data_IF_057322261387
#
_entry.id   IF_057322261387
#
_cell.length_a   1.000
_cell.length_b   1.000
_cell.length_c   1.000
_cell.angle_alpha   90.00
_cell.angle_beta   90.00
_cell.angle_gamma   90.00
#
_symmetry.space_group_name_H-M   'P 1'
#
loop_
_entity.id
_entity.type
_entity.pdbx_description
1 polymer ?
#
# COMPACT_ATOMS: atom_id res chain seq x y z
N UNK A 1 5.81 -14.92 -25.80
CA UNK A 1 6.21 -13.91 -26.56
C UNK A 1 6.91 -13.00 -25.31
N UNK A 2 8.58 -12.99 -25.44
CA UNK A 2 9.10 -12.46 -24.30
C UNK A 2 9.30 -11.15 -24.84
N UNK A 3 8.66 -10.17 -24.15
CA UNK A 3 8.66 -8.57 -24.22
C UNK A 3 10.50 -8.41 -24.16
N UNK A 4 10.96 -7.95 -24.87
CA UNK A 4 12.36 -7.16 -24.58
C UNK A 4 12.30 -5.67 -24.02
N UNK A 5 13.41 -5.26 -23.70
CA UNK A 5 13.65 -4.58 -22.89
C UNK A 5 13.57 -3.34 -23.25
N UNK A 6 13.16 -3.10 -24.33
CA UNK A 6 12.97 -1.67 -25.19
C UNK A 6 11.57 -0.99 -24.86
N UNK A 7 11.62 -0.84 -23.87
CA UNK A 7 10.73 0.43 -23.17
C UNK A 7 10.71 0.60 -22.09
N UNK A 8 11.30 0.60 -21.38
CA UNK A 8 11.35 1.19 -19.90
C UNK A 8 12.51 2.42 -19.52
N UNK A 9 12.24 2.78 -19.46
CA UNK A 9 12.93 4.30 -18.99
C UNK A 9 14.38 3.67 -17.85
N UNK A 10 15.30 3.46 -18.84
CA UNK A 10 16.28 2.64 -17.52
C UNK A 10 17.48 4.03 -17.24
N UNK A 11 17.68 3.31 -15.72
CA UNK A 11 18.94 4.08 -14.94
C UNK A 11 20.29 4.27 -15.76
N UNK A 12 21.29 5.07 -15.50
CA UNK A 12 22.25 5.34 -16.24
C UNK A 12 22.91 4.31 -16.43
N UNK A 13 22.97 3.15 -15.98
CA UNK A 13 23.38 1.32 -16.32
C UNK A 13 22.17 0.69 -16.92
N UNK A 14 21.19 0.95 -17.48
CA UNK A 14 20.15 0.67 -18.16
C UNK A 14 19.24 -0.38 -17.37
N UNK A 15 19.10 -0.39 -15.52
CA UNK A 15 18.59 -0.98 -15.04
C UNK A 15 17.21 -0.47 -14.95
N UNK A 16 15.90 -1.12 -14.81
CA UNK A 16 14.77 -0.65 -14.73
C UNK A 16 14.58 -0.34 -13.37
N UNK A 17 14.02 1.04 -12.88
CA UNK A 17 13.37 1.26 -11.20
C UNK A 17 12.26 0.28 -11.37
N UNK A 18 11.80 -0.50 -10.28
CA UNK A 18 10.59 -0.92 -9.98
C UNK A 18 9.55 -0.33 -9.58
N UNK A 19 9.41 1.24 -9.26
CA UNK A 19 8.54 1.79 -9.57
C UNK A 19 7.85 2.47 -10.93
N UNK A 20 9.22 2.70 -12.13
CA UNK A 20 8.75 2.92 -13.42
C UNK A 20 7.81 1.29 -14.21
N UNK A 21 8.33 0.57 -13.66
CA UNK A 21 8.09 -0.70 -14.55
C UNK A 21 6.50 -1.09 -13.28
N UNK A 22 6.13 -1.02 -12.61
CA UNK A 22 4.71 -0.77 -11.60
C UNK A 22 4.03 0.09 -12.02
N UNK A 23 4.18 1.51 -12.57
CA UNK A 23 3.95 2.33 -12.77
C UNK A 23 3.13 1.72 -13.93
N UNK A 24 4.09 1.70 -15.30
CA UNK A 24 3.56 1.23 -16.83
C UNK A 24 2.78 0.15 -16.91
N UNK A 25 2.45 -1.07 -15.75
CA UNK A 25 1.92 -2.02 -15.38
C UNK A 25 0.60 -1.59 -14.36
N UNK A 26 0.30 -0.48 -14.23
CA UNK A 26 -0.43 0.06 -12.76
C UNK A 26 -0.49 -0.95 -12.09
N UNK A 27 0.21 -1.18 -11.06
CA UNK A 27 0.32 -1.62 -9.85
C UNK A 27 0.77 -1.36 -8.85
N UNK A 28 0.63 -1.95 -7.65
CA UNK A 28 1.06 -1.62 -6.47
C UNK A 28 2.54 -2.33 -6.19
N UNK A 29 3.77 -1.74 -5.94
CA UNK A 29 4.83 -2.41 -5.60
C UNK A 29 4.96 -2.75 -4.43
N UNK A 30 4.47 -2.44 -3.41
CA UNK A 30 4.23 -2.91 -1.65
C UNK A 30 3.86 -4.10 -1.82
N UNK A 31 2.49 -4.49 -2.50
CA UNK A 31 1.86 -5.86 -2.56
C UNK A 31 2.04 -6.98 -3.35
N UNK A 32 3.03 -6.42 -4.25
CA UNK A 32 3.55 -7.72 -4.87
C UNK A 32 4.51 -8.61 -4.40
N UNK A 33 4.16 -9.86 -4.51
CA UNK A 33 5.33 -11.25 -4.09
C UNK A 33 6.45 -11.28 -4.81
N UNK A 34 6.84 -10.06 -4.78
CA UNK A 34 8.34 -10.55 -5.22
C UNK A 34 9.35 -11.43 -5.18
N UNK A 35 10.16 -12.06 -5.63
CA UNK A 35 11.28 -13.10 -5.12
C UNK A 35 12.10 -12.95 -4.10
N UNK A 36 12.90 -11.59 -4.39
CA UNK A 36 13.85 -11.13 -3.32
C UNK A 36 13.43 -11.00 -2.37
N UNK A 37 11.94 -11.02 -1.71
CA UNK A 37 11.50 -10.59 -0.90
C UNK A 37 11.93 -11.64 0.43
N UNK A 38 12.00 -11.35 1.85
CA UNK A 38 12.14 -12.36 2.55
C UNK A 38 10.63 -12.84 3.26
N UNK A 39 9.60 -12.23 3.25
CA UNK A 39 8.25 -12.24 3.59
C UNK A 39 7.44 -11.68 2.39
N UNK A 40 6.64 -12.89 1.96
CA UNK A 40 5.93 -12.03 1.17
C UNK A 40 5.03 -10.99 1.70
N UNK A 41 4.06 -10.24 0.80
CA UNK A 41 3.17 -8.54 1.43
C UNK A 41 2.31 -9.55 2.03
N UNK A 42 1.19 -10.63 1.91
CA UNK A 42 0.33 -11.17 2.24
C UNK A 42 0.93 -12.17 3.76
N UNK A 43 1.44 -12.56 4.12
CA UNK A 43 2.32 -12.72 5.19
C UNK A 43 2.30 -11.52 5.96
N UNK A 44 2.75 -10.54 5.31
CA UNK A 44 3.56 -9.53 6.61
C UNK A 44 2.37 -8.72 6.73
N UNK A 45 1.19 -8.40 6.54
CA UNK A 45 -0.11 -8.05 5.84
C UNK A 45 -1.11 -9.01 7.14
N UNK A 46 -1.25 -10.39 6.88
CA UNK A 46 -1.79 -10.78 8.13
C UNK A 46 -1.27 -10.94 9.38
N UNK A 47 -0.19 -11.01 9.28
CA UNK A 47 0.44 -11.03 11.23
C UNK A 47 0.28 -9.48 11.52
N UNK A 48 0.36 -8.06 10.66
CA UNK A 48 0.02 -7.19 11.69
C UNK A 48 -1.32 -7.21 11.64
N UNK A 49 -2.15 -7.28 11.01
CA UNK A 49 -3.79 -7.81 10.79
C UNK A 49 -4.00 -8.25 12.42
N UNK A 50 -3.29 -9.61 12.27
CA UNK A 50 -3.58 -10.76 13.51
C UNK A 50 -2.85 -9.73 14.75
N UNK A 51 -1.81 -9.23 14.82
CA UNK A 51 -1.22 -8.43 16.10
C UNK A 51 -1.93 -7.29 15.97
N UNK A 52 -2.82 -6.43 15.45
CA UNK A 52 -3.98 -5.36 15.31
C UNK A 52 -4.99 -6.01 15.88
N UNK A 53 -5.78 -6.87 16.19
CA UNK A 53 -6.81 -7.55 16.44
C UNK A 53 -6.70 -7.62 17.57
N UNK A 54 -5.47 -8.41 18.35
CA UNK A 54 -4.84 -8.86 19.74
C UNK A 54 -4.89 -7.47 20.85
N UNK A 55 -4.40 -6.10 19.85
CA UNK A 55 -4.28 -4.69 20.58
C UNK A 55 -5.47 -4.56 21.31
N UNK A 56 -5.65 -3.52 23.03
CA UNK A 56 -6.40 -3.03 23.40
C UNK A 56 -7.30 -2.22 22.30
N UNK A 57 -7.89 -1.84 21.95
CA UNK A 57 -8.78 -0.84 20.83
C UNK A 57 -8.87 0.53 22.10
N UNK A 58 -7.81 0.68 22.83
CA UNK A 58 -7.77 1.73 23.46
C UNK A 58 -5.76 2.31 23.39
N UNK A 59 -5.03 1.46 23.22
CA UNK A 59 -3.73 1.31 22.50
C UNK A 59 -3.98 2.36 20.67
N UNK A 60 -3.84 3.51 20.90
CA UNK A 60 -3.31 4.58 20.24
C UNK A 60 -2.70 4.03 18.94
N UNK A 61 -1.36 3.28 19.78
CA UNK A 61 -0.23 3.16 18.97
C UNK A 61 0.75 1.72 18.95
N UNK A 62 0.94 0.78 17.89
CA UNK A 62 1.72 0.03 18.07
C UNK A 62 3.42 0.04 17.31
N UNK A 63 4.15 -1.10 17.59
CA UNK A 63 5.41 -1.26 16.57
C UNK A 63 5.44 -2.80 15.82
N UNK A 64 5.20 -2.73 15.14
CA UNK A 64 5.45 -3.80 13.94
C UNK A 64 6.37 -4.78 14.18
N UNK A 65 7.70 -4.37 15.35
CA UNK A 65 8.51 -5.61 15.75
C UNK A 65 7.75 -6.54 16.39
N UNK A 66 6.93 -5.28 17.34
CA UNK A 66 6.47 -6.54 18.47
C UNK A 66 5.28 -7.54 18.18
N UNK A 67 4.72 -7.22 16.61
CA UNK A 67 3.71 -8.48 16.51
C UNK A 67 4.50 -9.78 16.12
N UNK A 68 4.09 -10.70 17.15
CA UNK A 68 5.07 -12.43 16.29
C UNK A 68 5.65 -12.12 15.08
N UNK A 69 6.56 -13.48 15.03
CA UNK A 69 6.69 -14.11 13.36
C UNK A 69 7.07 -13.29 12.72
N UNK A 70 6.86 -11.64 12.74
CA UNK A 70 7.23 -11.26 11.30
C UNK A 70 8.96 -10.67 11.40
N UNK A 71 9.36 -10.47 10.64
CA UNK A 71 10.75 -10.43 10.20
C UNK A 71 10.60 -9.34 9.34
N UNK A 72 10.25 -8.08 10.50
CA UNK A 72 10.28 -6.41 10.04
C UNK A 72 11.16 -5.42 9.23
N UNK A 73 12.32 -6.67 9.05
CA UNK A 73 13.31 -6.23 7.82
C UNK A 73 12.24 -6.52 6.55
N UNK A 74 10.85 -5.77 5.60
CA UNK A 74 10.40 -6.65 4.70
C UNK A 74 10.86 -5.72 3.41
N UNK A 75 11.47 -6.49 2.84
CA UNK A 75 12.24 -5.98 1.42
C UNK A 75 12.83 -4.86 1.29
N UNK A 76 14.38 -5.35 0.37
CA UNK A 76 14.95 -3.92 -0.03
C UNK A 76 14.04 -2.98 -0.60
N UNK A 77 14.08 -1.91 -0.77
CA UNK A 77 13.41 -0.95 -1.02
C UNK A 77 13.24 0.56 -0.23
N UNK A 78 13.41 1.48 -0.20
CA UNK A 78 12.86 2.82 0.87
C UNK A 78 10.97 2.87 0.70
N UNK A 79 10.44 2.60 1.83
CA UNK A 79 9.06 3.14 1.86
C UNK A 79 8.21 1.90 1.45
N UNK A 80 8.69 0.74 1.66
CA UNK A 80 7.74 -0.45 1.65
C UNK A 80 7.22 -1.09 2.50
N UNK A 81 7.51 -0.81 3.42
CA UNK A 81 6.68 -1.15 5.06
C UNK A 81 5.82 -0.21 5.30
N UNK A 82 6.19 1.24 5.02
CA UNK A 82 5.27 2.51 5.22
C UNK A 82 3.96 2.38 4.18
N UNK A 83 4.03 1.86 2.99
CA UNK A 83 3.07 1.50 1.83
C UNK A 83 1.89 0.65 2.27
N UNK A 84 3.02 -0.66 2.64
CA UNK A 84 1.70 -1.78 3.41
C UNK A 84 1.07 -1.59 4.59
N UNK A 85 1.54 -1.10 5.66
CA UNK A 85 0.84 -0.01 6.72
C UNK A 85 0.39 0.78 6.17
N UNK A 86 0.34 1.83 5.74
CA UNK A 86 -0.21 2.47 4.89
C UNK A 86 -1.46 2.18 4.45
N UNK A 87 -1.61 1.39 3.86
CA UNK A 87 -2.92 0.40 2.83
C UNK A 87 -3.86 -0.40 4.04
N UNK A 88 -3.62 0.09 4.97
CA UNK A 88 -4.32 -0.52 5.98
C UNK A 88 -4.65 0.06 6.94
N UNK A 89 -4.51 1.64 6.88
CA UNK A 89 -4.70 3.13 7.35
C UNK A 89 -3.68 3.64 8.14
N UNK A 90 -2.69 2.92 8.62
CA UNK A 90 -1.58 3.47 9.89
C UNK A 90 -0.61 4.54 8.98
N UNK A 91 -0.40 5.08 9.85
CA UNK A 91 0.86 6.14 9.68
C UNK A 91 1.63 6.28 11.19
N UNK A 92 3.26 6.90 10.04
CA UNK A 92 4.02 7.13 11.31
C UNK A 92 3.60 8.12 12.19
N UNK A 93 4.13 7.67 13.38
CA UNK A 93 3.96 8.72 14.67
C UNK A 93 5.14 9.78 14.91
N UNK A 94 6.54 9.27 14.91
CA UNK A 94 7.26 9.69 14.87
C UNK A 94 8.72 9.60 14.02
N UNK A 95 9.61 10.25 13.40
CA UNK A 95 10.51 9.80 12.48
C UNK A 95 12.23 9.54 13.41
N UNK A 96 11.86 9.65 14.66
CA UNK A 96 13.04 9.02 15.68
C UNK A 96 12.83 7.71 15.79
N UNK A 97 14.12 6.70 15.17
CA UNK A 97 14.57 5.42 15.90
C UNK A 97 13.55 4.20 16.25
N UNK A 98 12.05 4.51 16.77
CA UNK A 98 11.43 3.47 17.02
C UNK A 98 9.95 3.59 15.97
N UNK A 99 10.05 2.86 15.17
CA UNK A 99 8.67 3.47 14.03
C UNK A 99 7.44 3.18 14.52
N UNK A 100 6.90 4.42 15.32
CA UNK A 100 5.95 3.83 16.23
C UNK A 100 4.28 4.37 15.00
N UNK A 101 3.36 3.66 15.00
CA UNK A 101 2.58 3.40 14.02
C UNK A 101 1.32 3.60 14.86
N UNK A 102 0.51 4.94 13.97
CA UNK A 102 -1.06 4.50 14.95
C UNK A 102 -1.64 3.82 14.35
N UNK A 103 -2.28 3.03 15.58
CA UNK A 103 -3.57 1.85 15.47
C UNK A 103 -4.38 2.46 14.21
N UNK A 104 -4.91 1.80 13.05
CA UNK A 104 -6.34 1.82 12.53
C UNK A 104 -7.56 2.11 13.19
N UNK A 105 -7.24 0.81 14.58
CA UNK A 105 -8.47 0.35 15.30
C UNK A 105 -8.59 1.10 16.46
N UNK A 106 -8.01 2.24 16.64
CA UNK A 106 -8.50 2.81 17.85
C UNK A 106 -9.27 3.80 17.67
N UNK A 107 -10.35 3.46 18.84
CA UNK A 107 -11.50 3.65 19.32
C UNK A 107 -11.65 5.84 19.35
N UNK A 108 -10.54 5.73 20.37
CA UNK A 108 -10.71 7.35 20.65
C UNK A 108 -10.22 8.29 19.47
N UNK A 109 -10.56 8.43 18.47
CA UNK A 109 -9.93 9.34 17.51
C UNK A 109 -9.10 10.41 17.62
N UNK A 110 -10.21 10.77 17.98
CA UNK A 110 -10.03 12.30 18.69
C UNK A 110 -8.97 13.07 19.61
N UNK A 111 -8.60 11.79 20.01
CA UNK A 111 -6.63 11.72 21.03
C UNK A 111 -5.78 11.76 20.06
N UNK A 112 -6.02 11.34 18.39
CA UNK A 112 -5.15 11.42 17.83
C UNK A 112 -4.73 12.84 17.15
N UNK A 113 -5.12 14.11 17.52
CA UNK A 113 -4.25 14.94 17.08
C UNK A 113 -3.43 15.22 17.34
N UNK A 114 -2.87 15.30 18.14
CA UNK A 114 -1.44 15.25 18.87
C UNK A 114 -0.30 14.16 17.47
N UNK A 115 -0.88 12.98 16.94
CA UNK A 115 -0.21 12.39 15.98
C UNK A 115 -0.16 12.63 14.73
N UNK A 116 -0.28 14.17 13.90
CA UNK A 116 0.10 14.59 12.94
C UNK A 116 0.88 13.90 12.15
N UNK A 117 0.88 13.66 10.76
CA UNK A 117 1.84 13.12 9.94
C UNK A 117 2.29 14.47 9.32
N UNK A 118 3.71 14.11 9.28
CA UNK A 118 4.42 15.49 8.99
C UNK A 118 4.48 15.33 7.57
N UNK A 119 4.40 16.37 6.59
CA UNK A 119 4.40 16.10 5.19
C UNK A 119 4.00 17.31 4.40
N UNK A 120 4.02 17.26 3.09
CA UNK A 120 2.98 18.08 2.34
C UNK A 120 1.42 17.26 2.25
N UNK A 121 0.86 18.39 2.94
CA UNK A 121 -1.07 17.41 2.73
C UNK A 121 -1.04 16.74 1.51
N UNK A 122 -0.99 17.57 0.57
CA UNK A 122 -1.11 17.16 -0.88
C UNK A 122 -0.82 15.79 -1.16
N UNK A 123 1.12 15.69 -0.94
CA UNK A 123 1.61 14.49 -1.12
C UNK A 123 0.73 12.91 -0.18
N UNK A 124 0.83 13.48 1.20
CA UNK A 124 0.03 12.50 1.81
C UNK A 124 -1.27 11.88 1.11
N UNK A 125 -2.01 13.05 0.93
CA UNK A 125 -3.61 12.59 0.28
C UNK A 125 -3.36 12.02 -0.78
N UNK A 126 -2.48 12.34 -1.79
CA UNK A 126 -2.61 11.87 -3.02
C UNK A 126 -1.85 10.25 -3.02
N UNK A 127 -0.83 9.99 -1.97
CA UNK A 127 -0.23 8.83 -1.72
C UNK A 127 -1.14 7.68 -0.95
N UNK A 128 -2.25 8.43 0.01
CA UNK A 128 -3.19 7.49 0.96
C UNK A 128 -4.46 7.41 0.12
N UNK A 129 -4.70 8.14 -1.15
CA UNK A 129 -6.02 7.72 -2.04
C UNK A 129 -5.16 6.83 -3.29
N UNK A 130 -4.15 6.87 -3.64
CA UNK A 130 -3.35 5.85 -4.19
C UNK A 130 -3.41 4.34 -3.83
N UNK A 131 -3.33 4.42 -2.31
CA UNK A 131 -3.72 2.75 -1.83
C UNK A 131 -5.31 2.15 -2.35
N UNK A 132 -5.97 3.18 -2.57
CA UNK A 132 -7.24 2.63 -2.89
C UNK A 132 -8.08 1.85 -1.95
N UNK A 133 -7.84 1.22 -0.62
CA UNK A 133 -8.42 1.18 0.37
C UNK A 133 -8.96 2.02 1.37
N UNK A 134 -7.94 3.37 1.33
CA UNK A 134 -8.71 4.14 2.31
C UNK A 134 -9.86 5.09 1.83
N UNK A 135 -10.38 6.13 2.43
CA UNK A 135 -11.75 6.81 2.19
C UNK A 135 -10.87 8.36 2.91
N UNK A 136 -12.11 9.67 2.62
CA UNK A 136 -11.57 10.45 3.56
C UNK A 136 -11.69 10.39 4.61
N UNK A 137 -12.71 9.47 5.01
CA UNK A 137 -13.02 9.48 7.11
C UNK A 137 -11.48 8.97 7.27
N UNK A 138 -11.43 8.21 6.79
CA UNK A 138 -9.77 7.25 7.10
C UNK A 138 -8.33 8.27 7.04
N UNK A 139 -7.94 9.22 6.27
CA UNK A 139 -7.32 10.16 6.43
C UNK A 139 -7.12 11.49 6.71
N UNK A 140 -8.69 12.18 7.13
CA UNK A 140 -8.42 12.95 7.93
C UNK A 140 -7.96 13.30 9.20
N UNK A 141 -8.37 12.01 10.19
CA UNK A 141 -7.26 12.19 11.30
C UNK A 141 -5.63 12.12 11.43
N UNK A 142 -5.67 11.78 9.75
CA UNK A 142 -3.87 12.52 9.78
C UNK A 142 -3.69 13.81 10.47
N UNK A 143 -4.29 14.55 9.77
CA UNK A 143 -4.60 16.24 9.45
C UNK A 143 -4.58 16.99 10.96
N UNK A 144 -4.94 16.20 12.27
CA UNK A 144 -6.70 16.54 13.17
C UNK A 144 -7.17 17.47 13.11
N UNK A 145 -7.83 17.14 11.63
CA UNK A 145 -9.31 17.38 11.36
C UNK A 145 -10.04 16.43 10.61
N UNK A 146 -11.40 16.99 11.34
CA UNK A 146 -12.84 16.01 10.99
C UNK A 146 -12.99 16.02 8.99
N UNK A 147 -13.42 14.79 8.93
CA UNK A 147 -13.56 14.07 7.93
C UNK A 147 -14.15 15.91 6.65
N UNK A 148 -15.13 16.43 7.38
CA UNK A 148 -15.82 17.16 6.56
C UNK A 148 -14.95 18.78 6.33
N UNK A 149 -14.23 18.95 7.21
CA UNK A 149 -12.67 19.66 7.47
C UNK A 149 -11.59 19.35 5.41
N UNK A 150 -11.39 18.44 6.01
CA UNK A 150 -10.78 17.43 4.64
C UNK A 150 -11.29 17.29 3.28
N UNK A 151 -12.92 17.21 3.61
CA UNK A 151 -13.43 17.65 2.19
C UNK A 151 -13.37 18.62 1.79
N UNK A 152 -13.80 20.38 2.34
CA UNK A 152 -13.65 21.48 2.11
C UNK A 152 -12.19 21.88 2.08
N UNK A 153 -11.19 21.08 2.41
CA UNK A 153 -9.86 21.66 2.39
C UNK A 153 -9.68 20.95 0.44
N UNK A 154 -10.19 19.92 0.07
CA UNK A 154 -9.68 19.25 -1.03
C UNK A 154 -10.31 19.80 -1.88
N UNK A 155 -11.69 20.27 -1.75
CA UNK A 155 -12.23 21.21 -2.84
C UNK A 155 -11.52 22.79 -2.66
N UNK A 156 -11.11 23.08 -1.89
CA UNK A 156 -10.58 24.38 -2.28
C UNK A 156 -9.06 24.42 -3.19
N UNK A 157 -8.41 23.63 -3.01
CA UNK A 157 -7.50 22.94 -4.10
C UNK A 157 -7.56 22.14 -4.98
N UNK A 158 -8.93 22.10 -5.69
CA UNK A 158 -9.17 21.68 -6.53
C UNK A 158 -8.70 20.42 -6.81
N UNK A 159 -8.74 19.49 -5.93
CA UNK A 159 -8.15 17.92 -5.72
C UNK A 159 -9.74 16.99 -5.33
N UNK A 160 -9.94 16.46 -6.84
CA UNK A 160 -10.93 15.49 -6.89
C UNK A 160 -10.92 13.78 -6.52
N UNK A 161 -11.26 13.85 -5.40
CA UNK A 161 -10.46 12.82 -4.08
C UNK A 161 -11.09 11.37 -5.06
N UNK A 162 -12.47 11.42 -5.07
CA UNK A 162 -13.47 10.12 -5.78
C UNK A 162 -12.00 9.81 -7.25
N UNK A 163 -11.47 10.67 -8.10
CA UNK A 163 -10.56 10.42 -9.23
C UNK A 163 -9.48 9.61 -8.58
N UNK A 164 -8.79 10.36 -7.84
CA UNK A 164 -7.33 9.54 -7.07
C UNK A 164 -7.42 8.46 -6.69
N UNK A 165 -8.50 7.90 -5.85
CA UNK A 165 -9.05 6.99 -5.24
C UNK A 165 -9.31 5.73 -6.09
N UNK A 166 -10.12 6.37 -7.44
CA UNK A 166 -10.52 5.57 -8.45
C UNK A 166 -9.31 4.56 -9.14
N UNK A 167 -8.14 5.31 -9.30
CA UNK A 167 -7.03 5.57 -9.87
C UNK A 167 -6.39 4.03 -8.63
N UNK A 168 -6.31 4.49 -7.98
CA UNK A 168 -5.78 3.57 -6.49
C UNK A 168 -6.50 2.30 -6.20
N UNK A 169 -7.71 2.19 -6.75
CA UNK A 169 -8.86 0.71 -6.61
C UNK A 169 -8.16 -0.03 -7.68
N UNK A 170 -8.39 0.91 -9.17
CA UNK A 170 -7.81 0.32 -10.23
C UNK A 170 -6.50 -0.51 -9.90
N UNK A 171 -5.66 0.16 -9.36
CA UNK A 171 -4.29 -0.29 -9.22
C UNK A 171 -4.05 -1.57 -8.22
N UNK A 172 -4.67 -1.53 -7.12
CA UNK A 172 -4.83 -2.65 -5.67
C UNK A 172 -5.32 -3.88 -6.54
N UNK A 173 -6.92 -3.15 -7.20
CA UNK A 173 -7.46 -4.92 -8.19
C UNK A 173 -6.40 -5.24 -9.28
N UNK A 174 -5.91 -4.81 -10.01
CA UNK A 174 -4.75 -5.33 -11.21
C UNK A 174 -3.62 -5.79 -10.22
N UNK A 175 -3.32 -5.51 -9.00
CA UNK A 175 -1.92 -5.93 -8.14
C UNK A 175 -2.45 -7.18 -7.51
N UNK A 176 -3.86 -7.37 -7.25
CA UNK A 176 -3.99 -8.65 -6.54
C UNK A 176 -4.60 -9.94 -7.68
N UNK A 177 -4.95 -9.21 -8.53
CA UNK A 177 -4.81 -10.00 -9.94
C UNK A 177 -3.66 -10.80 -10.08
N UNK A 178 -2.69 -9.83 -10.40
CA UNK A 178 -1.06 -10.19 -10.97
C UNK A 178 -0.89 -10.96 -9.63
N UNK A 179 -0.93 -10.78 -8.57
CA UNK A 179 -0.10 -12.10 -7.57
C UNK A 179 -0.81 -13.06 -7.45
N UNK A 180 -2.04 -13.24 -7.53
CA UNK A 180 -2.91 -14.56 -8.30
C UNK A 180 -2.59 -15.12 -9.33
N UNK A 181 -2.15 -14.60 -10.37
CA UNK A 181 -1.47 -15.22 -11.65
C UNK A 181 -0.05 -15.29 -11.47
N UNK A 182 0.96 -14.89 -10.44
CA UNK A 182 1.83 -15.38 -9.95
C UNK A 182 1.98 -16.73 -8.49
N UNK A 183 0.31 -16.87 -8.32
CA UNK A 183 0.38 -18.34 -7.44
C UNK A 183 -0.33 -17.63 -6.39
N UNK A 184 -0.29 -16.69 -5.77
CA UNK A 184 -1.21 -16.14 -4.37
C UNK A 184 -2.45 -16.34 -4.54
N UNK A 185 -3.24 -16.29 -3.27
CA UNK A 185 -4.92 -16.10 -3.21
C UNK A 185 -4.94 -14.96 -3.04
N UNK A 186 -6.02 -14.37 -4.06
CA UNK A 186 -6.96 -13.12 -3.38
C UNK A 186 -7.32 -13.03 -2.87
N UNK A 187 -8.08 -14.63 -2.22
CA UNK A 187 -8.95 -14.70 -0.86
C UNK A 187 -8.08 -14.20 0.14
N UNK A 188 -6.55 -14.26 0.19
CA UNK A 188 -5.88 -14.01 1.29
C UNK A 188 -5.65 -12.55 1.24
N UNK A 189 -5.34 -11.95 0.50
CA UNK A 189 -5.55 -10.49 0.16
C UNK A 189 -6.74 -9.77 0.68
N UNK A 190 -7.67 -10.56 0.10
CA UNK A 190 -9.02 -9.97 0.15
C UNK A 190 -9.56 -9.68 2.15
N UNK A 191 -8.89 -10.52 2.61
CA UNK A 191 -9.06 -10.53 4.05
C UNK A 191 -8.12 -9.56 5.10
N UNK A 192 -6.84 -9.60 4.33
CA UNK A 192 -6.36 -8.43 5.36
C UNK A 192 -6.51 -7.10 4.93
N UNK A 193 -7.06 -6.57 3.86
CA UNK A 193 -7.23 -5.19 3.94
C UNK A 193 -8.34 -4.66 4.37
N UNK A 194 -8.17 -3.62 4.99
CA UNK A 194 -9.22 -2.86 5.58
C UNK A 194 -10.53 -2.55 4.99
N UNK A 195 -11.31 -3.39 4.05
CA UNK A 195 -12.78 -3.11 3.37
C UNK A 195 -13.02 -4.92 3.24
N UNK A 196 -14.08 -4.39 3.23
CA UNK A 196 -15.21 -5.97 3.13
C UNK A 196 -14.73 -7.00 2.03
N UNK A 197 -14.64 -8.26 2.65
CA UNK A 197 -14.05 -9.31 1.33
C UNK A 197 -14.84 -9.30 -0.32
N UNK A 198 -16.18 -9.08 0.13
CA UNK A 198 -17.08 -8.88 -0.95
C UNK A 198 -16.66 -7.35 -2.21
N UNK A 199 -16.28 -6.71 -1.18
CA UNK A 199 -15.96 -4.80 -1.89
C UNK A 199 -14.61 -5.37 -2.61
N UNK A 200 -13.42 -5.64 -2.01
CA UNK A 200 -12.03 -6.06 -2.98
C UNK A 200 -12.40 -6.90 -3.93
N UNK A 201 -12.81 -8.61 -4.00
CA UNK A 201 -13.62 -8.96 -5.15
C UNK A 201 -14.42 -8.14 -6.20
N UNK A 202 -15.27 -7.73 -5.72
CA UNK A 202 -15.97 -6.76 -6.65
C UNK A 202 -14.87 -6.03 -7.58
N UNK A 203 -14.12 -5.32 -6.82
CA UNK A 203 -13.04 -4.71 -7.46
C UNK A 203 -11.95 -5.20 -8.03
N UNK A 204 -11.39 -6.71 -7.74
CA UNK A 204 -10.82 -7.44 -8.84
C UNK A 204 -11.54 -8.02 -10.01
N UNK A 205 -12.71 -8.42 -9.64
CA UNK A 205 -13.89 -8.55 -11.25
C UNK A 205 -13.69 -7.88 -12.00
N UNK A 206 -14.51 -6.42 -11.54
CA UNK A 206 -14.77 -5.02 -12.58
C UNK A 206 -13.43 -4.47 -13.26
N UNK A 207 -12.29 -4.25 -12.50
CA UNK A 207 -11.06 -3.27 -12.89
C UNK A 207 -9.78 -4.53 -13.16
N UNK A 208 -9.82 -5.33 -13.48
CA UNK A 208 -8.80 -6.74 -14.20
C UNK A 208 -9.11 -7.54 -14.00
N UNK A 209 -10.76 -8.09 -14.27
CA UNK A 209 -10.96 -9.61 -14.97
C UNK A 209 -12.14 -9.42 -16.11
N UNK A 210 -12.79 -7.86 -15.72
CA UNK A 210 -13.75 -7.58 -16.91
C UNK A 210 -13.31 -6.68 -17.98
N UNK A 211 -12.00 -6.62 -17.88
CA UNK A 211 -11.48 -5.27 -18.83
C UNK A 211 -10.02 -6.31 -19.64
N UNK A 212 -9.71 -5.43 -20.39
CA UNK A 212 -8.66 -6.05 -21.06
C UNK A 212 -7.29 -5.99 -20.63
N UNK A 213 -7.19 -6.30 -19.47
CA UNK A 213 -5.68 -6.51 -18.30
C UNK A 213 -5.55 -7.87 -18.35
N UNK A 214 -3.75 -8.11 -19.30
CA UNK A 214 -2.91 -9.26 -18.61
C UNK A 214 -2.27 -8.56 -17.50
N UNK A 215 -2.15 -9.76 -16.75
CA UNK A 215 -1.64 -9.64 -15.54
C UNK A 215 0.53 -9.73 -16.40
N UNK A 216 1.46 -8.86 -15.79
CA UNK A 216 2.37 -8.80 -16.32
C UNK A 216 3.32 -9.77 -16.10
N UNK A 217 4.36 -10.48 -16.50
CA UNK A 217 5.01 -11.55 -15.82
C UNK A 217 5.99 -11.14 -14.57
N UNK A 218 6.62 -12.14 -13.71
CA UNK A 218 7.28 -11.89 -12.57
C UNK A 218 8.74 -11.63 -13.14
N UNK A 219 9.00 -10.28 -12.93
CA UNK A 219 10.45 -9.65 -13.15
C UNK A 219 10.78 -10.52 -12.17
N UNK A 220 10.93 -11.13 -11.03
CA UNK A 220 12.19 -11.57 -10.08
C UNK A 220 13.09 -12.43 -10.63
N UNK A 221 13.32 -12.89 -11.95
CA UNK A 221 13.99 -13.75 -12.09
C UNK A 221 14.87 -13.22 -13.86
N UNK A 222 14.81 -11.51 -13.73
CA UNK A 222 15.25 -10.81 -15.02
C UNK A 222 16.52 -10.38 -14.33
N UNK A 223 17.66 -10.09 -15.62
CA UNK A 223 18.58 -9.78 -14.53
C UNK A 223 18.61 -8.26 -14.38
N UNK A 224 17.73 -7.47 -15.11
CA UNK A 224 17.99 -5.73 -15.37
C UNK A 224 16.68 -5.54 -14.23
N UNK A 225 16.27 -6.43 -13.26
CA UNK A 225 15.38 -6.30 -12.59
C UNK A 225 15.83 -6.59 -10.66
N UNK A 226 17.02 -7.65 -11.05
CA UNK A 226 17.69 -7.59 -9.87
C UNK A 226 18.64 -6.69 -9.93
N UNK A 227 19.69 -6.46 -10.47
CA UNK A 227 20.95 -5.21 -10.43
C UNK A 227 19.97 -3.70 -9.98
N UNK A 228 18.84 -3.20 -10.25
CA UNK A 228 18.57 -2.51 -9.71
C UNK A 228 18.02 -2.22 -8.26
N UNK A 229 17.99 -3.78 -7.82
CA UNK A 229 17.18 -4.19 -6.00
C UNK A 229 18.28 -4.65 -5.17
N UNK A 230 19.69 -4.92 -5.45
CA UNK A 230 20.19 -5.55 -4.93
C UNK A 230 22.00 -4.86 -4.21
N UNK A 231 21.50 -3.34 -4.73
CA UNK A 231 22.67 -2.40 -4.25
C UNK A 231 22.14 -1.42 -3.91
#
# INVERSE_FOLDING_TARGET
MSVGPEQYATTSNGDVQLSTWCGKHRVLPHLLPFKYRKTTPIEFLDAVVEGLDELPQTAATFTPAQMDDIDVRPAAGANIMTDMLGTLGAWKVDRSSSARWVNPNYVHLRKLDNMIESGDRREIVERCASYGTLTVADVAPRFGISEMGLRRWLTRKGITWSELRQEGITRLARTIHTASAWGHSELRYARVLPRPEGTIRSWVQKYARDVDFEPPADPSGKQWFMGGQVR
#
